data_IF_642591358947
#
_entry.id   IF_642591358947
#
_cell.length_a   1.000
_cell.length_b   1.000
_cell.length_c   1.000
_cell.angle_alpha   90.00
_cell.angle_beta   90.00
_cell.angle_gamma   90.00
#
_symmetry.space_group_name_H-M   'P 1'
#
loop_
_entity.id
_entity.type
_entity.pdbx_description
1 polymer ?
#
# COMPACT_ATOMS: atom_id res chain seq x y z
N UNK A 1 2.64 -3.39 23.79
CA UNK A 1 3.04 -1.91 25.08
C UNK A 1 1.37 -1.68 25.65
N UNK A 2 0.25 -1.53 24.22
CA UNK A 2 -0.90 -0.78 24.48
C UNK A 2 -1.73 -2.01 25.48
N UNK A 3 -1.92 -2.90 24.65
CA UNK A 3 -2.68 -4.22 25.05
C UNK A 3 -2.26 -4.86 26.91
N UNK A 4 -1.01 -4.43 27.29
CA UNK A 4 -0.39 -4.40 28.10
C UNK A 4 -0.69 -3.49 29.03
N UNK A 5 -1.05 -2.02 29.38
CA UNK A 5 -1.36 -1.41 29.54
C UNK A 5 -0.21 -0.23 30.15
N UNK A 6 1.15 -0.40 29.56
CA UNK A 6 2.04 0.15 29.73
C UNK A 6 2.27 1.40 28.63
N UNK A 7 1.14 1.90 27.93
CA UNK A 7 1.03 2.89 26.40
C UNK A 7 -0.43 2.96 26.89
N UNK A 8 -0.95 4.12 26.38
CA UNK A 8 -2.56 4.74 26.12
C UNK A 8 -2.41 4.26 24.64
N UNK A 9 -1.66 4.63 23.39
CA UNK A 9 -1.58 4.47 22.33
C UNK A 9 -0.55 3.95 21.74
N UNK A 10 -0.64 3.71 20.28
CA UNK A 10 0.97 2.96 20.00
C UNK A 10 0.60 4.38 18.27
N UNK A 11 1.52 4.82 17.46
CA UNK A 11 1.30 4.58 15.97
C UNK A 11 2.04 3.87 15.32
N UNK A 12 1.58 3.50 13.88
CA UNK A 12 1.90 2.57 13.17
C UNK A 12 1.08 2.83 11.99
N UNK A 13 1.73 2.37 10.66
CA UNK A 13 0.98 2.19 9.39
C UNK A 13 -0.58 1.58 9.47
N UNK A 14 -1.29 2.17 9.21
CA UNK A 14 -2.36 1.77 8.40
C UNK A 14 -2.63 0.26 8.62
N UNK A 15 -1.99 -0.57 7.95
CA UNK A 15 -2.42 -1.58 7.84
C UNK A 15 -1.67 -2.63 8.99
N UNK A 16 -0.87 -2.54 9.52
CA UNK A 16 -0.22 -2.99 10.89
C UNK A 16 -1.03 -2.99 12.10
N UNK A 17 -2.15 -1.52 12.04
CA UNK A 17 -2.80 -1.29 12.99
C UNK A 17 -3.94 -1.97 13.00
N UNK A 18 -4.41 -2.24 11.51
CA UNK A 18 -5.82 -2.82 11.38
C UNK A 18 -5.41 -4.43 10.92
N UNK A 19 -4.11 -5.34 11.17
CA UNK A 19 -4.26 -6.13 11.26
C UNK A 19 -4.35 -6.27 12.79
N UNK A 20 -3.33 -5.97 13.37
CA UNK A 20 -3.28 -5.97 15.38
C UNK A 20 -4.23 -5.54 15.56
N UNK A 21 -5.39 -5.04 15.56
CA UNK A 21 -6.65 -5.01 16.09
C UNK A 21 -7.50 -6.06 16.13
N UNK A 22 -7.63 -6.39 14.40
CA UNK A 22 -8.17 -8.40 13.88
C UNK A 22 -7.96 -9.10 14.83
N UNK A 23 -6.69 -9.74 15.52
CA UNK A 23 -5.91 -10.36 15.64
C UNK A 23 -6.01 -10.08 17.46
N UNK A 24 -5.75 -9.05 18.09
CA UNK A 24 -6.16 -8.64 19.62
C UNK A 24 -7.25 -8.21 19.99
N UNK A 25 -8.53 -8.51 20.26
CA UNK A 25 -9.28 -7.50 21.08
C UNK A 25 -9.10 -6.23 21.93
N UNK A 26 -7.90 -6.41 22.65
CA UNK A 26 -7.74 -5.64 23.40
C UNK A 26 -7.06 -4.24 23.32
N UNK A 27 -7.20 -4.24 22.02
CA UNK A 27 -6.97 -3.19 21.12
C UNK A 27 -7.80 -2.00 19.85
N UNK A 28 -8.16 -1.40 19.47
CA UNK A 28 -8.76 -1.28 18.37
C UNK A 28 -8.25 0.17 17.99
N UNK A 29 -8.34 0.45 16.26
CA UNK A 29 -8.18 1.24 15.54
C UNK A 29 -8.93 2.70 15.79
N UNK A 30 -8.15 3.91 15.86
CA UNK A 30 -8.44 4.85 16.00
C UNK A 30 -8.99 5.42 14.28
N UNK A 31 -10.10 6.77 14.29
CA UNK A 31 -9.82 7.30 13.22
C UNK A 31 -9.19 8.49 12.98
N UNK A 32 -8.22 8.44 13.80
CA UNK A 32 -7.00 9.45 13.54
C UNK A 32 -6.21 9.40 12.78
N UNK A 33 -6.30 9.79 11.50
CA UNK A 33 -5.04 9.48 10.29
C UNK A 33 -3.93 10.88 10.35
N UNK A 34 -3.06 10.49 10.60
CA UNK A 34 -1.90 11.06 9.99
C UNK A 34 -1.56 10.96 8.84
N UNK A 35 -1.71 11.61 7.28
CA UNK A 35 -0.57 11.42 6.45
C UNK A 35 0.55 11.64 6.44
N UNK A 36 1.70 10.83 6.10
CA UNK A 36 2.97 11.17 6.37
C UNK A 36 3.80 10.96 4.78
N UNK A 37 2.46 11.55 3.85
CA UNK A 37 3.09 11.63 2.41
C UNK A 37 4.25 10.37 1.98
N UNK A 38 4.43 9.74 2.91
CA UNK A 38 4.99 8.18 2.73
C UNK A 38 4.27 7.09 2.13
N UNK A 39 5.39 6.47 0.99
CA UNK A 39 4.43 4.99 0.35
C UNK A 39 5.33 3.77 0.74
N UNK A 40 4.57 2.50 0.65
CA UNK A 40 5.58 1.68 0.55
C UNK A 40 5.82 1.24 -0.84
N UNK A 41 6.83 0.56 -0.89
CA UNK A 41 7.57 0.71 -2.27
C UNK A 41 8.41 -1.16 -1.80
N UNK A 42 8.15 -1.92 -3.28
CA UNK A 42 8.84 -3.14 -3.67
C UNK A 42 10.55 -2.56 -4.19
N UNK A 43 11.63 -2.95 -3.57
CA UNK A 43 12.72 -3.27 -4.13
C UNK A 43 12.80 -4.42 -5.15
N UNK A 44 13.47 -4.00 -6.35
CA UNK A 44 14.18 -4.62 -7.16
C UNK A 44 15.35 -4.66 -7.54
N UNK A 45 16.20 -5.46 -7.69
CA UNK A 45 17.52 -5.30 -8.35
C UNK A 45 18.18 -4.99 -9.58
N UNK A 46 18.65 -4.69 -9.37
CA UNK A 46 19.19 -2.50 -10.77
C UNK A 46 19.05 -3.38 -12.20
N UNK A 47 19.83 -4.89 -12.06
CA UNK A 47 19.42 -5.58 -13.41
C UNK A 47 17.95 -5.82 -14.05
N UNK A 48 16.95 -5.69 -13.08
CA UNK A 48 15.44 -7.08 -13.44
C UNK A 48 14.42 -5.46 -13.38
N UNK A 49 14.72 -4.90 -14.71
CA UNK A 49 14.07 -3.67 -15.31
C UNK A 49 12.86 -4.77 -15.73
N UNK A 50 13.02 -5.51 -16.44
CA UNK A 50 11.96 -6.20 -17.03
C UNK A 50 10.78 -7.35 -16.41
N UNK A 51 11.84 -7.60 -15.01
CA UNK A 51 10.95 -7.93 -13.88
C UNK A 51 9.80 -6.62 -13.69
N UNK A 52 10.36 -5.64 -13.19
CA UNK A 52 10.02 -4.87 -12.27
C UNK A 52 8.71 -4.32 -13.32
N UNK A 53 8.66 -3.98 -14.95
CA UNK A 53 8.03 -3.35 -15.48
C UNK A 53 6.70 -4.15 -15.49
N UNK A 54 6.81 -5.86 -15.43
CA UNK A 54 5.47 -7.00 -15.40
C UNK A 54 4.98 -7.04 -14.17
N UNK A 55 5.76 -6.38 -13.01
CA UNK A 55 5.12 -6.29 -11.42
C UNK A 55 4.59 -5.19 -11.44
N UNK A 56 4.70 -3.91 -12.20
CA UNK A 56 4.11 -2.66 -11.81
C UNK A 56 2.48 -2.69 -12.94
N UNK A 57 2.52 -3.05 -14.05
CA UNK A 57 1.98 -3.79 -14.93
C UNK A 57 0.63 -4.49 -14.10
N UNK A 58 1.34 -5.34 -13.47
CA UNK A 58 0.06 -6.16 -13.05
C UNK A 58 -0.34 -5.64 -11.62
N UNK A 59 0.43 -4.79 -10.57
CA UNK A 59 -0.34 -4.02 -9.31
C UNK A 59 -1.30 -3.12 -10.07
N UNK A 60 -0.87 -2.28 -11.13
CA UNK A 60 -2.06 -1.32 -12.02
C UNK A 60 -3.06 -1.98 -12.04
N UNK A 61 -3.26 -2.69 -12.67
CA UNK A 61 -4.34 -3.81 -12.92
C UNK A 61 -5.42 -4.14 -11.76
N UNK A 62 -4.25 -4.79 -11.18
CA UNK A 62 -4.85 -5.19 -9.40
C UNK A 62 -5.68 -3.76 -8.89
N UNK A 63 -4.97 -2.88 -9.09
CA UNK A 63 -5.35 -1.47 -8.47
C UNK A 63 -6.50 -1.21 -8.90
N UNK A 64 -6.59 -1.22 -10.35
CA UNK A 64 -7.59 -1.08 -11.09
C UNK A 64 -9.17 -1.81 -11.41
N UNK A 65 -8.83 -3.11 -11.13
CA UNK A 65 -10.12 -3.85 -10.84
C UNK A 65 -10.72 -4.19 -9.14
N UNK A 66 -10.03 -3.51 -8.64
CA UNK A 66 -10.09 -2.91 -6.98
C UNK A 66 -9.40 -4.63 -6.26
N UNK A 67 -8.95 -5.57 -7.03
CA UNK A 67 -8.32 -6.61 -6.21
C UNK A 67 -7.29 -6.08 -4.68
N UNK A 68 -6.38 -5.46 -5.09
CA UNK A 68 -5.96 -4.52 -3.73
C UNK A 68 -6.53 -4.48 -2.62
N UNK A 69 -7.79 -3.57 -3.06
CA UNK A 69 -8.48 -3.34 -2.29
C UNK A 69 -9.27 -4.10 -1.49
N UNK A 70 -9.84 -5.37 -2.14
CA UNK A 70 -10.05 -6.57 -1.55
C UNK A 70 -9.45 -7.44 -0.24
N UNK A 71 -7.95 -7.64 -1.29
CA UNK A 71 -6.99 -7.81 -0.10
C UNK A 71 -6.43 -7.46 0.85
N UNK A 72 -6.36 -5.81 0.98
CA UNK A 72 -6.59 -4.67 2.02
C UNK A 72 -7.84 -5.21 3.42
N UNK A 73 -8.88 -5.45 2.76
CA UNK A 73 -10.02 -5.37 3.40
C UNK A 73 -9.98 -6.92 4.01
N UNK A 74 -9.93 -7.73 3.36
CA UNK A 74 -9.58 -9.26 3.74
C UNK A 74 -8.36 -9.65 5.03
N UNK A 75 -7.49 -8.53 4.78
CA UNK A 75 -6.34 -9.02 6.18
C UNK A 75 -6.36 -7.79 6.93
N UNK A 76 -6.78 -6.77 6.94
CA UNK A 76 -7.22 -5.55 8.07
C UNK A 76 -8.42 -5.35 8.62
N UNK A 77 -9.37 -6.02 7.82
CA UNK A 77 -10.73 -5.78 8.32
C UNK A 77 -11.24 -4.70 8.05
N UNK A 78 -11.11 -3.59 7.59
CA UNK A 78 -11.14 -2.25 7.07
C UNK A 78 -11.08 -2.23 5.72
N UNK A 79 -12.07 -1.22 4.98
CA UNK A 79 -11.64 -0.55 3.49
C UNK A 79 -10.67 0.50 3.47
N UNK A 80 -9.63 0.30 2.83
CA UNK A 80 -8.36 1.46 2.62
C UNK A 80 -9.21 2.31 1.91
N UNK A 81 -9.00 3.40 2.48
CA UNK A 81 -9.01 5.02 1.92
C UNK A 81 -8.84 5.55 0.82
N UNK A 82 -10.32 5.96 0.28
CA UNK A 82 -11.20 6.35 -0.91
C UNK A 82 -9.67 7.06 -1.25
N UNK A 83 -9.34 6.82 -2.75
CA UNK A 83 -7.99 7.80 -3.39
C UNK A 83 -7.07 7.45 -2.73
N UNK A 84 -6.92 6.14 -2.01
CA UNK A 84 -5.49 6.37 -1.12
C UNK A 84 -4.62 5.51 -2.34
N UNK A 85 -3.77 4.62 -1.80
CA UNK A 85 -2.80 3.53 -2.62
C UNK A 85 -3.33 2.59 -2.51
N UNK A 86 -4.09 1.67 -2.55
CA UNK A 86 -4.93 0.60 -2.73
C UNK A 86 -5.46 0.95 -3.93
N UNK A 87 -5.56 2.42 -4.46
CA UNK A 87 -6.44 2.66 -5.66
C UNK A 87 -5.96 3.23 -6.70
N UNK A 88 -4.91 4.79 -6.21
CA UNK A 88 -4.23 5.20 -7.25
C UNK A 88 -2.88 4.45 -8.02
N UNK A 89 -2.83 4.76 -8.95
CA UNK A 89 -2.03 3.95 -9.98
C UNK A 89 -1.14 5.52 -9.96
N UNK A 90 0.43 5.23 -10.02
CA UNK A 90 1.14 6.26 -9.85
C UNK A 90 1.84 6.50 -11.29
N UNK A 91 1.79 7.49 -11.88
CA UNK A 91 2.29 7.32 -13.17
C UNK A 91 3.97 6.80 -13.33
N UNK A 92 4.67 6.20 -14.61
CA UNK A 92 5.94 6.01 -14.70
C UNK A 92 6.53 4.59 -13.34
N UNK A 93 7.49 4.55 -13.55
CA UNK A 93 8.29 3.08 -13.13
C UNK A 93 8.99 3.63 -12.63
N UNK A 94 9.31 3.15 -11.16
CA UNK A 94 10.12 3.51 -10.01
C UNK A 94 10.23 4.45 -9.73
N UNK A 95 11.11 5.20 -8.86
CA UNK A 95 11.37 6.32 -7.66
C UNK A 95 12.09 7.28 -8.03
N UNK A 96 11.19 8.69 -8.59
CA UNK A 96 12.30 10.17 -9.16
C UNK A 96 13.92 9.88 -8.29
N UNK A 97 14.86 9.89 -8.48
CA UNK A 97 16.04 10.27 -7.94
C UNK A 97 16.74 8.94 -7.87
N UNK A 98 16.43 7.76 -8.40
CA UNK A 98 16.66 6.39 -8.56
C UNK A 98 17.29 6.13 -9.82
N UNK A 99 18.08 5.19 -9.69
CA UNK A 99 18.58 5.35 -11.45
C UNK A 99 17.57 3.70 -12.03
N UNK A 100 17.82 4.00 -13.43
CA UNK A 100 16.13 3.41 -14.43
C UNK A 100 14.82 4.19 -13.90
N UNK A 101 14.50 4.93 -12.90
CA UNK A 101 13.26 5.68 -13.17
C UNK A 101 13.14 6.11 -14.37
N UNK A 102 11.70 5.84 -14.58
CA UNK A 102 11.19 5.98 -16.30
C UNK A 102 9.54 6.73 -15.57
N UNK A 103 9.53 8.09 -16.34
CA UNK A 103 8.79 9.31 -15.72
C UNK A 103 7.51 8.82 -17.03
N UNK A 104 7.22 7.92 -18.14
CA UNK A 104 6.35 7.65 -18.98
C UNK A 104 5.60 6.92 -18.39
N UNK A 105 3.88 7.33 -18.24
CA UNK A 105 3.32 6.72 -17.76
C UNK A 105 3.11 5.34 -18.42
N UNK A 106 2.63 4.39 -17.88
CA UNK A 106 2.57 2.68 -18.16
C UNK A 106 1.38 2.78 -18.40
N UNK A 107 1.07 2.13 -19.75
CA UNK A 107 0.21 1.95 -20.25
C UNK A 107 -0.08 0.39 -19.97
N UNK A 108 -0.79 0.10 -19.18
CA UNK A 108 -0.96 -1.22 -18.10
C UNK A 108 -1.80 -1.84 -19.47
N UNK A 109 -2.68 -1.09 -20.38
CA UNK A 109 -3.49 -1.92 -20.54
C UNK A 109 -4.99 -2.58 -20.02
N UNK A 110 -5.32 -2.18 -18.93
CA UNK A 110 -5.90 -2.55 -18.29
C UNK A 110 -6.83 -1.60 -18.30
N UNK A 111 -7.93 -2.76 -19.20
CA UNK A 111 -9.46 -1.91 -18.86
C UNK A 111 -9.93 -1.38 -17.88
N UNK A 112 -10.24 0.09 -17.80
CA UNK A 112 -11.71 0.23 -16.51
C UNK A 112 -12.16 -0.34 -17.20
#
# INVERSE_FOLDING_TARGET
>A
AVAAGRADANFAGDTVMGWTAKKNPLVEPSNLVISSGRVGAMAFHTTSVEMRKKFEKVMECMKADGTIAKIHEKWTGQKPVAGGAAYKVVAGIGVPGFGNYDSTPSNSGCAN
#
